data_IF_098257930693
#
_entry.id   IF_098257930693
#
_cell.length_a   1.000
_cell.length_b   1.000
_cell.length_c   1.000
_cell.angle_alpha   90.00
_cell.angle_beta   90.00
_cell.angle_gamma   90.00
#
_symmetry.space_group_name_H-M   'P 1'
#
loop_
_entity.id
_entity.type
_entity.pdbx_description
1 polymer ?
#
# COMPACT_ATOMS: atom_id res chain seq x y z
N UNK A 1 -2.67 -11.74 8.31
CA UNK A 1 -2.71 -11.13 10.16
C UNK A 1 -1.89 -11.97 10.61
N UNK A 2 -1.67 -10.57 11.73
CA UNK A 2 -0.02 -11.38 12.45
C UNK A 2 -0.42 -10.81 13.97
N UNK A 3 -0.17 -11.88 15.42
CA UNK A 3 0.04 -10.96 16.37
C UNK A 3 1.47 -10.24 16.38
N UNK A 4 0.92 -8.91 16.81
CA UNK A 4 2.53 -8.51 17.68
C UNK A 4 1.77 -7.97 18.52
N UNK A 5 2.69 -7.78 19.88
CA UNK A 5 2.29 -7.90 21.38
C UNK A 5 1.33 -8.29 21.39
N UNK A 6 0.26 -7.38 22.16
CA UNK A 6 -1.33 -7.55 22.70
C UNK A 6 -2.31 -7.28 21.64
N UNK A 7 -1.51 -6.45 20.39
CA UNK A 7 -2.81 -6.66 19.16
C UNK A 7 -2.15 -7.55 18.26
N UNK A 8 -3.63 -7.22 17.36
CA UNK A 8 -3.59 -8.33 15.80
C UNK A 8 -3.79 -7.04 14.73
N UNK A 9 -2.37 -7.41 14.25
CA UNK A 9 -2.12 -6.57 12.78
C UNK A 9 -3.28 -7.27 11.76
N UNK A 10 -3.80 -6.13 11.00
CA UNK A 10 -4.75 -6.61 9.83
C UNK A 10 -3.77 -7.04 8.46
N UNK A 11 -4.00 -8.04 7.98
CA UNK A 11 -3.23 -8.55 6.60
C UNK A 11 -3.68 -8.31 5.67
N UNK A 12 -2.63 -7.57 5.11
CA UNK A 12 -2.84 -7.07 3.41
C UNK A 12 -3.73 -7.80 2.49
N UNK A 13 -3.78 -8.74 2.55
CA UNK A 13 -4.14 -10.08 1.92
C UNK A 13 -5.80 -9.79 1.97
N UNK A 14 -6.34 -10.00 3.19
CA UNK A 14 -7.59 -9.30 3.75
C UNK A 14 -8.37 -8.29 2.78
N UNK A 15 -7.78 -7.47 2.52
CA UNK A 15 -8.53 -5.73 1.36
C UNK A 15 -8.90 -6.62 0.39
N UNK A 16 -9.81 -6.47 0.06
CA UNK A 16 -10.76 -6.54 -1.27
C UNK A 16 -9.47 -6.24 -2.35
N UNK A 17 -9.53 -6.77 -3.51
CA UNK A 17 -8.52 -6.79 -4.65
C UNK A 17 -7.12 -6.86 -4.69
N UNK A 18 -6.73 -7.06 -3.10
CA UNK A 18 -5.03 -7.23 -2.96
C UNK A 18 -5.14 -8.54 -2.95
N UNK A 19 -4.31 -9.21 -4.28
CA UNK A 19 -3.64 -11.04 -4.02
C UNK A 19 -2.63 -10.36 -3.16
N UNK A 20 -2.49 -11.93 -3.16
CA UNK A 20 -1.07 -12.67 -2.39
C UNK A 20 0.40 -12.07 -3.38
N UNK A 21 0.46 -12.34 -4.94
CA UNK A 21 1.50 -11.92 -5.55
C UNK A 21 1.69 -10.00 -5.10
N UNK A 22 0.92 -9.30 -4.92
CA UNK A 22 0.74 -7.70 -4.60
C UNK A 22 1.38 -7.52 -3.34
N UNK A 23 0.87 -8.49 -2.47
CA UNK A 23 1.46 -7.79 -1.06
C UNK A 23 2.62 -8.93 -0.96
N UNK A 24 3.19 -9.80 -1.50
CA UNK A 24 4.76 -10.05 -1.68
C UNK A 24 5.31 -8.96 -2.19
N UNK A 25 5.39 -8.39 -3.18
CA UNK A 25 6.19 -7.19 -3.85
C UNK A 25 6.32 -6.48 -2.67
N UNK A 26 4.98 -5.99 -2.09
CA UNK A 26 5.02 -5.00 -0.85
C UNK A 26 5.90 -5.23 0.14
N UNK A 27 6.05 -6.55 0.38
CA UNK A 27 6.53 -6.70 1.71
C UNK A 27 8.37 -7.27 1.22
N UNK A 28 8.68 -7.30 -0.10
CA UNK A 28 9.51 -7.82 -0.40
C UNK A 28 10.70 -6.01 -0.96
N UNK A 29 9.83 -5.59 -1.08
CA UNK A 29 10.74 -3.16 -1.45
C UNK A 29 10.17 -3.22 -0.31
N UNK A 30 9.44 -2.94 1.05
CA UNK A 30 9.59 -2.97 1.96
C UNK A 30 11.23 -3.13 2.75
N UNK A 31 11.62 -4.44 2.63
CA UNK A 31 12.59 -5.40 3.22
C UNK A 31 13.79 -4.63 2.44
N UNK A 32 14.17 -4.60 1.17
CA UNK A 32 15.33 -4.07 0.01
C UNK A 32 15.52 -2.51 0.40
N UNK A 33 14.25 -1.64 0.38
CA UNK A 33 14.32 -0.42 0.25
C UNK A 33 13.67 0.39 1.41
N UNK A 34 13.42 -0.23 2.50
CA UNK A 34 13.02 0.14 3.47
C UNK A 34 11.35 0.71 3.12
N UNK A 35 11.23 1.15 4.53
CA UNK A 35 9.58 1.31 4.88
C UNK A 35 9.42 2.71 3.99
N UNK A 36 8.04 3.24 3.38
CA UNK A 36 7.70 4.40 2.50
C UNK A 36 7.52 5.10 3.26
N UNK A 37 8.30 6.22 2.99
CA UNK A 37 8.07 7.40 4.28
C UNK A 37 6.83 8.45 3.72
N UNK A 38 6.65 8.22 2.25
CA UNK A 38 5.67 9.53 1.71
C UNK A 38 4.66 8.60 0.69
N UNK A 39 3.44 9.02 0.67
CA UNK A 39 2.79 8.26 -0.59
C UNK A 39 3.17 8.46 -2.27
N UNK A 40 4.06 9.16 -2.29
CA UNK A 40 5.08 9.45 -3.46
C UNK A 40 6.40 8.87 -3.50
N UNK A 41 6.62 8.35 -2.51
CA UNK A 41 7.97 6.87 -2.28
C UNK A 41 7.15 5.70 -2.73
N UNK A 42 5.74 5.33 -2.60
CA UNK A 42 5.09 4.33 -2.96
C UNK A 42 5.45 3.56 -4.59
N UNK A 43 5.18 4.37 -5.05
CA UNK A 43 5.42 4.01 -6.62
C UNK A 43 6.46 3.49 -7.05
N UNK A 44 7.75 4.39 -6.35
CA UNK A 44 8.52 4.88 -6.67
C UNK A 44 9.63 3.54 -6.51
N UNK A 45 8.79 2.82 -5.41
CA UNK A 45 9.59 1.45 -4.30
C UNK A 45 9.17 0.56 -4.81
N UNK A 46 7.42 0.06 -5.27
CA UNK A 46 7.14 -0.96 -5.59
C UNK A 46 7.22 -1.45 -6.95
N UNK A 47 6.88 -2.65 -7.31
CA UNK A 47 7.02 -3.24 -8.78
C UNK A 47 5.72 -3.09 -9.56
N UNK A 48 6.15 -2.20 -10.84
CA UNK A 48 4.93 -1.74 -11.81
C UNK A 48 3.41 -2.68 -11.95
N UNK A 49 4.12 -4.24 -11.99
CA UNK A 49 3.53 -5.18 -12.12
C UNK A 49 1.82 -5.10 -10.75
N UNK A 50 2.30 -5.30 -9.49
CA UNK A 50 1.83 -4.85 -8.11
C UNK A 50 1.36 -3.50 -7.73
N UNK A 51 2.04 -2.11 -8.76
CA UNK A 51 1.65 -0.79 -8.75
C UNK A 51 -0.01 -0.17 -9.66
N UNK A 52 -0.82 -1.04 -9.48
CA UNK A 52 -2.39 -0.66 -10.81
C UNK A 52 -2.85 0.49 -9.51
N UNK A 53 -3.92 0.68 -10.69
CA UNK A 53 -4.60 1.93 -9.99
C UNK A 53 -6.12 1.03 -9.06
N UNK A 54 -6.55 -0.19 -9.31
CA UNK A 54 -7.21 -0.84 -8.33
C UNK A 54 -7.02 -1.55 -7.10
N UNK A 55 -5.60 -1.61 -7.22
CA UNK A 55 -4.87 -2.28 -5.75
C UNK A 55 -4.61 -1.08 -5.23
N UNK A 56 -3.75 0.45 -5.24
CA UNK A 56 -3.80 1.09 -4.81
C UNK A 56 -4.99 2.20 -4.73
N UNK A 57 -6.02 1.73 -5.32
CA UNK A 57 -7.74 2.75 -4.51
C UNK A 57 -7.99 1.90 -3.32
N UNK A 58 -7.81 0.51 -3.38
CA UNK A 58 -8.17 -0.22 -2.59
C UNK A 58 -7.53 -0.51 -1.44
N UNK A 59 -6.02 -0.42 -1.13
CA UNK A 59 -5.06 0.15 -0.58
C UNK A 59 -5.57 1.43 0.56
N UNK A 60 -5.78 2.71 -0.66
CA UNK A 60 -6.33 3.69 0.02
C UNK A 60 -7.73 3.76 0.85
N UNK A 61 -8.30 3.32 0.32
CA UNK A 61 -9.90 3.07 1.28
C UNK A 61 -9.68 2.17 2.39
N UNK A 62 -8.71 1.28 2.27
CA UNK A 62 -8.43 0.23 3.55
C UNK A 62 -8.08 1.05 4.56
N UNK A 63 -7.19 1.92 4.35
CA UNK A 63 -6.18 3.14 4.99
C UNK A 63 -5.16 2.59 5.27
N UNK A 64 -4.55 1.43 4.51
CA UNK A 64 -2.97 0.80 4.37
C UNK A 64 -1.67 2.12 4.27
N UNK A 65 -2.41 3.23 4.10
CA UNK A 65 -1.61 4.57 4.12
C UNK A 65 -1.20 5.40 5.01
N UNK A 66 -2.68 5.51 6.06
CA UNK A 66 -3.02 6.17 7.76
C UNK A 66 -1.74 6.67 8.17
N UNK A 67 -0.49 6.03 7.82
CA UNK A 67 0.51 5.69 8.90
C UNK A 67 1.34 7.04 8.05
N UNK A 68 1.17 7.23 7.11
CA UNK A 68 1.91 8.44 6.27
C UNK A 68 1.53 9.15 6.93
N UNK A 69 0.46 9.98 6.85
CA UNK A 69 -0.15 10.91 7.99
C UNK A 69 -0.74 12.22 6.86
N UNK A 70 -1.14 11.67 5.17
CA UNK A 70 -1.92 12.29 4.49
C UNK A 70 -3.44 11.34 4.19
N UNK A 71 -4.63 13.04 4.39
CA UNK A 71 -6.03 12.34 4.28
C UNK A 71 -6.08 11.27 3.19
N UNK A 72 -6.80 10.50 3.16
CA UNK A 72 -7.21 9.06 2.40
C UNK A 72 -8.28 9.95 1.11
N UNK A 73 -8.85 10.98 1.43
CA UNK A 73 -9.74 11.70 0.33
C UNK A 73 -8.62 12.39 -0.66
N UNK A 74 -7.38 12.96 -0.27
CA UNK A 74 -6.59 13.35 -1.18
C UNK A 74 -6.06 12.18 -1.81
N UNK A 75 -5.27 11.35 -1.10
CA UNK A 75 -4.49 10.09 -1.62
C UNK A 75 -5.64 9.63 -2.70
N UNK A 76 -6.89 9.47 -2.75
CA UNK A 76 -7.76 8.97 -3.32
C UNK A 76 -7.86 9.81 -4.83
N UNK A 77 -7.62 11.15 -4.74
CA UNK A 77 -8.11 12.07 -5.31
C UNK A 77 -6.80 11.91 -6.87
N UNK A 78 -5.25 12.00 -5.80
CA UNK A 78 -4.30 11.67 -7.01
C UNK A 78 -3.82 10.17 -7.31
N UNK A 79 -4.47 9.07 -6.84
CA UNK A 79 -3.51 7.90 -6.75
C UNK A 79 -3.33 7.60 -8.71
N UNK A 80 -4.19 8.29 -9.28
CA UNK A 80 -4.40 7.57 -10.78
C UNK A 80 -3.05 8.32 -10.90
N UNK A 81 -2.87 9.66 -11.53
CA UNK A 81 -1.59 10.12 -11.80
C UNK A 81 -0.41 9.64 -11.10
N UNK A 82 -0.17 9.57 -9.51
CA UNK A 82 0.75 8.49 -8.83
C UNK A 82 1.15 7.63 -9.32
N UNK A 83 0.17 6.36 -9.82
CA UNK A 83 0.50 5.48 -10.69
C UNK A 83 0.86 5.30 -12.22
N UNK A 84 0.29 5.94 -13.03
CA UNK A 84 0.52 6.64 -13.98
C UNK A 84 1.49 6.96 -14.58
N UNK A 85 2.51 7.55 -13.71
CA UNK A 85 3.63 8.37 -13.73
C UNK A 85 5.08 7.64 -13.64
#
# INVERSE_FOLDING_TARGET
FASVGNDIRFGLGAVRNVGANVVASLVNTRNEKGKYTDFSDYPNKIDIAACNKKVTESLVKAGAFDSLGHPRKGLFLVHTDAVDS
#
